data_IF_290845141871
#
_entry.id   IF_290845141871
#
_cell.length_a   1.000
_cell.length_b   1.000
_cell.length_c   1.000
_cell.angle_alpha   90.00
_cell.angle_beta   90.00
_cell.angle_gamma   90.00
#
_symmetry.space_group_name_H-M   'P 1'
#
loop_
_entity.id
_entity.type
_entity.pdbx_description
1 polymer ?
#
# COMPACT_ATOMS: atom_id res chain seq x y z
N UNK A 1 25.80 24.52 -3.83
CA UNK A 1 26.88 23.83 -4.74
C UNK A 1 26.34 22.09 -4.40
N UNK A 2 25.78 22.48 -5.89
CA UNK A 2 24.69 20.51 -6.13
C UNK A 2 25.55 20.49 -7.11
N UNK A 3 26.35 19.42 -7.44
CA UNK A 3 27.00 18.28 -8.11
C UNK A 3 26.28 17.35 -8.38
N UNK A 4 25.95 17.06 -9.58
CA UNK A 4 24.93 15.46 -10.22
C UNK A 4 26.03 14.99 -10.88
N UNK A 5 26.09 13.76 -10.36
CA UNK A 5 26.99 12.19 -11.44
C UNK A 5 26.29 11.80 -12.03
N UNK A 6 26.25 11.69 -13.16
CA UNK A 6 26.02 11.02 -14.09
C UNK A 6 26.31 8.62 -14.03
N UNK A 7 25.01 7.72 -14.07
CA UNK A 7 25.67 6.90 -14.24
C UNK A 7 25.00 6.06 -15.63
N UNK A 8 25.27 5.50 -16.45
CA UNK A 8 24.20 4.89 -17.42
C UNK A 8 24.67 3.53 -17.69
N UNK A 9 24.15 2.40 -18.37
CA UNK A 9 24.07 1.50 -18.76
C UNK A 9 23.18 0.21 -17.89
N UNK A 10 21.96 -0.20 -18.27
CA UNK A 10 21.65 -1.36 -19.11
C UNK A 10 22.12 -3.28 -18.78
N UNK A 11 21.54 -3.85 -18.35
CA UNK A 11 21.72 -5.11 -18.53
C UNK A 11 20.84 -6.22 -18.46
N UNK A 12 19.89 -6.46 -20.11
CA UNK A 12 18.69 -7.69 -19.79
C UNK A 12 19.22 -9.02 -19.35
N UNK A 13 17.87 -9.82 -18.29
CA UNK A 13 17.87 -11.21 -19.04
C UNK A 13 16.72 -11.68 -18.83
N UNK A 14 16.21 -12.04 -19.83
CA UNK A 14 15.34 -13.07 -19.99
C UNK A 14 15.62 -14.20 -19.70
N UNK A 15 14.51 -15.04 -19.65
CA UNK A 15 14.18 -16.51 -19.43
C UNK A 15 13.67 -17.12 -18.54
N UNK A 16 12.35 -17.55 -18.96
CA UNK A 16 11.67 -18.89 -18.14
C UNK A 16 10.98 -19.18 -19.10
N UNK A 17 10.69 -20.67 -19.44
CA UNK A 17 10.00 -21.35 -20.55
C UNK A 17 8.23 -21.14 -20.11
N UNK A 18 7.68 -20.83 -21.64
CA UNK A 18 6.43 -21.53 -21.70
C UNK A 18 6.03 -22.83 -22.26
N UNK A 19 5.17 -23.06 -21.23
CA UNK A 19 4.15 -24.57 -21.26
C UNK A 19 3.08 -23.98 -21.67
N UNK A 20 2.21 -24.64 -22.89
CA UNK A 20 0.73 -24.51 -23.51
C UNK A 20 0.11 -25.83 -23.42
N UNK A 21 -0.95 -25.48 -23.51
CA UNK A 21 -1.73 -26.29 -24.07
C UNK A 21 -2.35 -27.46 -22.71
N UNK A 22 -3.70 -27.28 -22.65
CA UNK A 22 -5.13 -27.86 -23.15
C UNK A 22 -5.44 -29.27 -22.31
N UNK A 23 -6.40 -29.04 -21.74
CA UNK A 23 -7.73 -29.91 -21.66
C UNK A 23 -8.23 -29.50 -20.40
N UNK A 24 -9.41 -28.35 -20.35
CA UNK A 24 -10.42 -28.92 -19.69
C UNK A 24 -11.49 -28.42 -21.06
N UNK A 25 -12.61 -28.58 -21.35
CA UNK A 25 -14.04 -28.58 -21.75
C UNK A 25 -14.61 -29.10 -21.03
N UNK A 26 -15.74 -27.88 -20.88
CA UNK A 26 -17.00 -27.71 -20.05
C UNK A 26 -17.34 -29.74 -19.83
N UNK A 27 -18.30 -30.00 -18.68
CA UNK A 27 -19.72 -29.40 -18.74
C UNK A 27 -20.60 -30.12 -18.01
N UNK A 28 -21.07 -28.98 -16.80
CA UNK A 28 -22.49 -29.08 -16.77
C UNK A 28 -23.29 -31.11 -16.18
N UNK A 29 -23.18 -31.50 -14.85
CA UNK A 29 -24.10 -32.72 -14.26
C UNK A 29 -24.60 -32.59 -12.39
N UNK A 30 -25.77 -31.56 -13.12
CA UNK A 30 -26.63 -32.19 -12.01
C UNK A 30 -26.63 -32.23 -10.71
N UNK A 31 -27.42 -30.67 -9.39
CA UNK A 31 -27.50 -31.25 -8.52
C UNK A 31 -28.41 -32.17 -8.21
N UNK A 32 -27.49 -33.35 -7.68
CA UNK A 32 -28.78 -34.34 -7.20
C UNK A 32 -28.53 -34.33 -5.10
N UNK A 33 -28.92 -34.37 -4.24
CA UNK A 33 -29.46 -34.23 -3.06
C UNK A 33 -29.21 -35.61 -2.79
N UNK A 34 -28.25 -36.19 -1.96
CA UNK A 34 -28.06 -37.29 -1.16
C UNK A 34 -27.58 -37.36 -0.27
N UNK A 35 -27.92 -37.82 0.93
CA UNK A 35 -28.31 -37.45 2.34
C UNK A 35 -26.83 -38.06 3.01
N UNK A 36 -26.79 -37.29 4.17
CA UNK A 36 -25.52 -37.93 5.13
C UNK A 36 -25.40 -38.93 5.52
N UNK A 37 -23.45 -40.29 5.38
CA UNK A 37 -23.57 -40.87 6.49
C UNK A 37 -23.31 -42.70 5.99
N UNK A 38 -22.85 -42.71 4.88
CA UNK A 38 -22.08 -44.00 4.27
C UNK A 38 -20.80 -43.68 4.15
N UNK A 39 -19.28 -44.18 4.82
CA UNK A 39 -17.83 -44.22 4.17
C UNK A 39 -17.96 -45.06 3.14
N UNK A 40 -18.70 -45.67 2.81
CA UNK A 40 -18.44 -46.94 1.32
C UNK A 40 -18.70 -45.72 0.14
N UNK A 41 -19.33 -44.76 0.48
CA UNK A 41 -19.75 -44.14 -1.12
C UNK A 41 -18.61 -42.79 -1.61
N UNK A 42 -17.91 -43.01 -1.34
CA UNK A 42 -16.36 -41.72 -1.42
C UNK A 42 -15.42 -42.10 -2.43
N UNK A 43 -15.51 -43.32 -2.91
CA UNK A 43 -14.74 -43.76 -3.78
C UNK A 43 -15.44 -43.38 -5.16
N UNK A 44 -16.47 -43.01 -5.33
CA UNK A 44 -16.90 -42.28 -6.94
C UNK A 44 -17.07 -41.03 -6.88
N UNK A 45 -16.13 -40.33 -6.46
CA UNK A 45 -15.91 -38.85 -6.50
C UNK A 45 -14.78 -38.37 -6.50
N UNK A 46 -13.53 -39.02 -6.20
CA UNK A 46 -12.30 -38.83 -6.01
C UNK A 46 -11.39 -39.53 -6.25
N UNK A 47 -11.56 -40.62 -6.59
CA UNK A 47 -11.05 -41.74 -7.50
C UNK A 47 -11.84 -42.59 -8.25
N UNK A 48 -11.17 -42.93 -9.49
CA UNK A 48 -12.08 -43.64 -10.70
C UNK A 48 -11.43 -44.84 -10.79
N UNK A 49 -12.28 -45.28 -10.91
CA UNK A 49 -11.80 -47.40 -10.86
C UNK A 49 -10.96 -47.50 -12.31
N UNK A 50 -10.11 -48.28 -12.66
CA UNK A 50 -9.30 -48.79 -13.58
C UNK A 50 -9.90 -50.19 -13.67
N UNK A 51 -9.97 -50.87 -14.83
CA UNK A 51 -9.78 -52.18 -15.01
C UNK A 51 -8.46 -52.38 -16.07
N UNK A 52 -8.40 -53.69 -15.67
CA UNK A 52 -6.66 -53.90 -16.49
C UNK A 52 -7.02 -55.03 -17.18
N UNK A 53 -6.97 -55.44 -18.32
CA UNK A 53 -7.11 -56.03 -19.75
C UNK A 53 -6.29 -57.51 -19.04
N UNK A 54 -6.37 -58.46 -18.39
CA UNK A 54 -6.32 -59.79 -18.24
C UNK A 54 -5.65 -60.29 -16.86
N UNK A 55 -5.98 -59.69 -15.65
CA UNK A 55 -5.77 -59.90 -14.35
C UNK A 55 -6.45 -59.34 -13.73
N UNK A 56 -6.95 -60.00 -12.71
CA UNK A 56 -8.10 -59.46 -11.73
C UNK A 56 -7.64 -58.43 -10.80
N UNK A 57 -6.93 -57.97 -11.03
CA UNK A 57 -6.51 -56.75 -9.53
C UNK A 57 -7.42 -55.33 -10.37
N UNK A 58 -8.32 -54.83 -9.56
CA UNK A 58 -9.18 -53.56 -9.54
C UNK A 58 -8.54 -52.68 -8.85
N UNK A 59 -7.96 -51.42 -9.68
CA UNK A 59 -7.43 -50.43 -9.31
C UNK A 59 -8.21 -48.97 -8.72
N UNK A 60 -7.64 -48.11 -8.11
CA UNK A 60 -8.61 -46.86 -7.75
C UNK A 60 -7.21 -45.82 -8.16
N UNK A 61 -7.53 -44.93 -8.66
CA UNK A 61 -7.09 -43.88 -9.51
C UNK A 61 -7.32 -41.86 -8.84
N UNK A 62 -6.29 -41.74 -7.74
CA UNK A 62 -6.87 -40.84 -7.41
C UNK A 62 -7.14 -39.43 -8.15
N UNK A 63 -7.81 -38.73 -7.95
CA UNK A 63 -8.63 -37.51 -9.04
C UNK A 63 -7.65 -36.33 -9.07
N UNK A 64 -6.72 -36.28 -8.07
CA UNK A 64 -6.07 -35.04 -7.39
C UNK A 64 -4.46 -35.45 -8.14
N UNK A 65 -3.78 -36.32 -8.13
CA UNK A 65 -2.42 -36.62 -8.12
C UNK A 65 -2.13 -37.73 -8.83
N UNK A 66 -3.53 -38.61 -9.19
CA UNK A 66 -3.33 -39.66 -10.34
C UNK A 66 -2.39 -41.08 -9.67
N UNK A 67 -1.99 -41.22 -8.71
CA UNK A 67 -1.82 -42.49 -7.79
C UNK A 67 -2.87 -43.13 -7.88
N UNK A 68 -2.50 -45.06 -8.15
CA UNK A 68 -3.02 -45.83 -8.31
C UNK A 68 -2.81 -46.83 -7.28
N UNK A 69 -4.07 -46.79 -7.04
CA UNK A 69 -4.25 -47.67 -5.36
C UNK A 69 -4.87 -48.55 -5.84
N UNK A 70 -4.22 -49.91 -4.83
CA UNK A 70 -5.24 -51.30 -5.17
C UNK A 70 -6.51 -51.64 -4.34
N UNK A 71 -7.53 -51.69 -5.13
CA UNK A 71 -8.97 -51.40 -4.90
C UNK A 71 -9.91 -52.13 -4.79
N UNK A 72 -9.08 -53.85 -4.50
CA UNK A 72 -10.06 -54.99 -5.16
C UNK A 72 -10.86 -55.24 -3.55
N UNK A 73 -12.16 -55.36 -4.00
CA UNK A 73 -13.16 -55.31 -3.01
C UNK A 73 -13.07 -56.78 -1.63
N UNK A 74 -12.48 -58.13 -2.26
CA UNK A 74 -12.30 -58.72 -1.62
C UNK A 74 -11.01 -59.06 -1.06
N UNK A 75 -10.06 -58.33 -1.07
CA UNK A 75 -8.80 -58.23 -0.77
C UNK A 75 -8.28 -57.09 -0.36
N UNK A 76 -8.66 -56.31 -0.30
CA UNK A 76 -8.43 -54.65 0.20
C UNK A 76 -9.46 -54.24 1.23
N UNK A 77 -9.26 -53.62 1.97
CA UNK A 77 -10.27 -52.62 2.98
C UNK A 77 -9.86 -51.21 2.29
N UNK A 78 -10.78 -50.49 2.67
CA UNK A 78 -10.55 -49.05 2.17
C UNK A 78 -9.29 -48.06 2.94
N UNK A 79 -9.05 -48.94 3.69
CA UNK A 79 -7.36 -47.98 4.36
C UNK A 79 -6.92 -47.55 3.70
N UNK A 80 -6.38 -47.99 3.18
CA UNK A 80 -5.09 -47.10 1.91
C UNK A 80 -5.91 -46.13 1.24
N UNK A 81 -6.90 -45.77 0.33
CA UNK A 81 -7.96 -45.16 -0.27
C UNK A 81 -7.39 -43.88 0.62
N UNK A 82 -8.45 -43.91 2.38
CA UNK A 82 -8.68 -43.09 3.20
C UNK A 82 -7.02 -42.60 4.06
N UNK A 83 -6.12 -43.54 3.60
CA UNK A 83 -4.78 -42.94 4.20
C UNK A 83 -4.54 -42.09 3.07
N UNK A 84 -4.83 -42.46 1.52
CA UNK A 84 -3.78 -41.29 0.69
C UNK A 84 -4.58 -39.96 0.66
N UNK A 85 -5.95 -40.25 1.03
CA UNK A 85 -7.06 -38.84 1.01
C UNK A 85 -6.91 -37.85 1.89
N UNK A 86 -6.60 -38.51 3.08
CA UNK A 86 -6.28 -37.73 3.79
C UNK A 86 -4.60 -36.87 4.00
N UNK A 87 -3.69 -37.74 3.04
CA UNK A 87 -2.09 -37.15 2.53
C UNK A 87 -1.55 -36.76 1.70
N UNK A 88 -3.13 -36.67 0.56
CA UNK A 88 -2.52 -36.46 -0.92
C UNK A 88 -2.19 -34.73 -0.88
N UNK A 89 -0.87 -34.63 -1.01
CA UNK A 89 -0.59 -33.01 -0.80
C UNK A 89 -1.22 -32.09 -2.13
N UNK A 90 -2.17 -32.85 -2.95
CA UNK A 90 -2.50 -32.12 -4.34
C UNK A 90 -3.88 -32.79 -4.36
N UNK A 91 -4.86 -32.71 -3.12
CA UNK A 91 -6.11 -32.54 -2.57
C UNK A 91 -6.20 -31.48 -1.83
N UNK A 92 -7.34 -30.44 -2.21
CA UNK A 92 -7.48 -28.81 -1.92
C UNK A 92 -8.16 -29.05 -0.75
N UNK A 93 -8.36 -30.74 -0.17
CA UNK A 93 -8.68 -29.99 1.51
C UNK A 93 -7.31 -30.36 2.11
N UNK A 94 -6.29 -31.04 2.22
CA UNK A 94 -5.22 -30.49 2.44
C UNK A 94 -3.88 -29.68 2.00
N UNK A 95 -4.24 -29.07 1.23
CA UNK A 95 -3.60 -27.54 0.72
C UNK A 95 -3.64 -26.50 1.78
N UNK A 96 -2.51 -26.66 2.42
CA UNK A 96 -2.78 -25.29 3.37
C UNK A 96 -3.44 -24.12 2.94
N UNK A 97 -4.68 -24.04 3.29
CA UNK A 97 -5.50 -22.69 3.31
C UNK A 97 -4.42 -21.53 3.50
N UNK A 98 -4.51 -20.90 2.72
CA UNK A 98 -3.59 -19.11 2.92
C UNK A 98 -3.77 -19.06 4.40
N UNK A 99 -2.68 -18.80 4.65
CA UNK A 99 -3.26 -18.16 6.51
C UNK A 99 -3.91 -17.21 6.91
N UNK A 100 -5.47 -16.81 7.62
CA UNK A 100 -6.07 -16.20 7.20
C UNK A 100 -5.83 -15.43 8.15
N UNK A 101 -5.16 -13.72 7.55
CA UNK A 101 -4.55 -12.42 7.73
C UNK A 101 -5.56 -12.11 8.47
N UNK A 102 -6.21 -12.55 9.39
CA UNK A 102 -6.60 -11.62 10.54
C UNK A 102 -6.17 -11.77 11.96
N UNK A 103 -5.34 -12.28 12.01
CA UNK A 103 -3.97 -12.44 13.17
C UNK A 103 -3.16 -11.01 13.32
N UNK A 104 -3.61 -10.30 14.28
CA UNK A 104 -2.56 -8.65 14.33
C UNK A 104 -1.62 -9.37 14.77
N UNK A 105 -0.28 -8.58 14.36
CA UNK A 105 1.15 -8.67 14.65
C UNK A 105 1.27 -8.02 15.81
N UNK A 106 1.43 -8.42 16.99
CA UNK A 106 1.98 -7.48 18.27
C UNK A 106 3.11 -6.92 17.85
N UNK A 107 3.15 -5.39 18.24
CA UNK A 107 4.69 -4.63 18.75
C UNK A 107 4.76 -4.38 19.90
N UNK A 108 6.12 -4.79 20.58
CA UNK A 108 6.62 -3.86 21.81
C UNK A 108 7.62 -2.73 21.35
N UNK A 109 7.12 -1.73 22.33
CA UNK A 109 8.23 -0.64 22.57
C UNK A 109 8.27 -0.27 24.05
N UNK A 110 9.77 0.36 24.14
CA UNK A 110 9.85 0.41 25.53
C UNK A 110 9.76 1.89 25.39
N UNK A 111 9.15 2.12 26.28
CA UNK A 111 8.82 3.76 26.82
C UNK A 111 10.59 4.10 27.51
N UNK A 112 10.49 5.59 27.49
CA UNK A 112 11.66 5.87 27.91
C UNK A 112 11.58 5.67 29.15
N UNK A 113 10.63 5.57 30.23
CA UNK A 113 10.57 5.21 31.68
C UNK A 113 10.61 3.81 31.79
N UNK A 114 11.12 2.75 30.98
CA UNK A 114 11.42 1.60 31.29
C UNK A 114 9.98 1.16 30.93
N UNK A 115 8.37 1.51 30.99
CA UNK A 115 7.24 0.73 30.88
C UNK A 115 7.01 0.01 29.35
N UNK A 116 6.83 -1.35 29.29
CA UNK A 116 6.57 -2.12 28.25
C UNK A 116 5.23 -1.73 27.45
N UNK A 117 4.87 -1.20 26.43
CA UNK A 117 3.62 -0.62 25.64
C UNK A 117 3.55 -2.05 24.46
N UNK A 118 2.34 -2.58 24.31
CA UNK A 118 2.08 -3.60 23.76
C UNK A 118 1.27 -2.96 22.70
N UNK A 119 1.35 -2.77 21.12
CA UNK A 119 0.37 -2.61 20.64
C UNK A 119 0.39 -3.40 19.38
N UNK A 120 -0.75 -3.47 18.63
CA UNK A 120 -1.12 -4.33 17.41
C UNK A 120 -0.59 -3.23 16.32
N UNK A 121 0.12 -4.15 15.76
CA UNK A 121 0.72 -3.38 14.24
C UNK A 121 -0.38 -3.72 13.17
N UNK A 122 -1.35 -2.85 12.53
CA UNK A 122 -2.44 -2.62 11.99
C UNK A 122 -1.81 -1.86 10.99
N UNK A 123 -1.85 -1.98 9.53
CA UNK A 123 -1.85 -1.31 8.39
C UNK A 123 -2.90 -0.06 8.05
N UNK A 124 -2.48 0.84 8.35
CA UNK A 124 -2.96 2.02 8.07
C UNK A 124 -2.64 3.11 7.00
N UNK A 125 -3.47 2.77 6.00
CA UNK A 125 -3.31 3.60 4.73
C UNK A 125 -3.42 4.96 4.83
N UNK A 126 -4.65 5.90 5.58
CA UNK A 126 -4.34 6.86 5.85
C UNK A 126 -3.10 7.44 6.85
N UNK A 127 -2.84 6.48 8.12
CA UNK A 127 -1.48 6.96 8.31
C UNK A 127 -0.56 7.05 7.78
N UNK A 128 -0.36 6.49 6.71
CA UNK A 128 0.95 5.96 5.89
C UNK A 128 1.07 6.79 4.92
N UNK A 129 -0.29 7.60 4.48
CA UNK A 129 -0.14 8.54 3.31
C UNK A 129 0.20 9.77 4.11
N UNK A 130 -0.14 10.60 5.72
CA UNK A 130 0.16 11.28 6.07
C UNK A 130 1.94 11.67 6.68
N UNK A 131 2.14 10.28 6.68
CA UNK A 131 3.71 10.52 6.93
C UNK A 131 4.69 10.69 5.58
N UNK A 132 3.67 9.92 4.43
CA UNK A 132 4.64 10.65 3.21
C UNK A 132 4.41 11.46 3.03
N UNK A 133 3.04 12.40 3.12
CA UNK A 133 3.28 13.93 2.75
C UNK A 133 3.57 14.61 4.01
N UNK A 134 4.36 13.80 5.30
CA UNK A 134 5.03 14.77 5.85
C UNK A 134 6.80 14.78 5.36
N UNK A 135 6.81 13.58 5.17
CA UNK A 135 8.42 12.74 4.50
C UNK A 135 8.39 13.88 3.32
N UNK A 136 7.62 14.52 2.50
CA UNK A 136 7.83 15.52 1.30
C UNK A 136 7.70 17.09 1.64
N UNK A 137 6.97 17.49 2.85
CA UNK A 137 7.14 18.60 2.83
C UNK A 137 7.71 19.74 3.99
N UNK A 138 8.07 17.88 5.15
CA UNK A 138 9.19 18.72 6.41
C UNK A 138 10.14 18.67 5.79
N UNK A 139 10.60 16.95 5.44
CA UNK A 139 11.56 16.91 4.15
C UNK A 139 12.68 17.75 3.49
N UNK A 140 11.33 18.35 2.85
CA UNK A 140 11.52 19.40 1.60
C UNK A 140 12.08 18.54 0.25
N UNK A 141 11.86 17.20 0.35
CA UNK A 141 12.10 15.76 -0.77
C UNK A 141 11.77 16.34 -2.16
N UNK A 142 12.25 16.47 -3.24
CA UNK A 142 11.53 16.61 -4.80
C UNK A 142 11.04 15.24 -4.97
N UNK A 143 9.44 15.50 -5.30
CA UNK A 143 8.44 15.04 -5.72
C UNK A 143 9.02 13.27 -6.21
N UNK A 144 9.96 13.91 -7.54
CA UNK A 144 10.41 12.66 -7.77
C UNK A 144 11.21 11.50 -6.97
N UNK A 145 11.72 11.82 -5.84
CA UNK A 145 11.92 11.00 -4.73
C UNK A 145 11.48 9.66 -5.28
N UNK A 146 9.68 9.73 -4.55
CA UNK A 146 8.78 8.59 -4.52
C UNK A 146 9.26 7.95 -5.57
N UNK A 147 9.77 7.96 -6.89
CA UNK A 147 9.95 7.16 -7.95
C UNK A 147 11.15 6.85 -7.85
N UNK A 148 12.06 7.10 -7.21
CA UNK A 148 13.74 6.44 -6.52
C UNK A 148 13.78 4.43 -6.23
N UNK A 149 14.03 4.40 -6.94
CA UNK A 149 14.29 2.16 -7.24
C UNK A 149 14.70 2.20 -5.44
N UNK A 150 15.96 2.54 -4.63
CA UNK A 150 16.41 1.97 -3.58
C UNK A 150 15.11 2.51 -2.56
N UNK A 151 14.56 4.03 -2.50
CA UNK A 151 13.22 3.86 -1.68
C UNK A 151 11.95 3.55 -1.98
N UNK A 152 11.68 3.04 -3.28
CA UNK A 152 10.92 1.40 -3.43
C UNK A 152 10.83 0.43 -2.41
N UNK A 153 12.71 -0.06 -2.59
CA UNK A 153 12.49 -1.17 -2.39
C UNK A 153 12.57 -1.60 -0.94
N UNK A 154 13.32 -0.11 -0.61
CA UNK A 154 13.21 0.10 1.33
C UNK A 154 11.96 -0.08 1.75
N UNK A 155 10.80 0.85 1.31
CA UNK A 155 9.22 0.70 1.50
C UNK A 155 8.79 -0.88 1.51
N UNK A 156 9.31 -1.37 0.15
CA UNK A 156 8.48 -2.91 0.05
C UNK A 156 9.19 -3.65 1.28
N UNK A 157 10.52 -3.38 1.79
CA UNK A 157 10.64 -4.48 2.55
C UNK A 157 10.48 -4.18 4.13
N UNK A 158 9.83 -2.37 4.34
CA UNK A 158 8.95 -2.41 5.62
C UNK A 158 7.72 -2.84 5.34
N UNK A 159 7.25 -3.07 4.61
CA UNK A 159 5.73 -3.52 4.36
C UNK A 159 5.33 -3.59 2.71
N UNK A 160 5.66 -4.51 1.96
CA UNK A 160 5.16 -4.79 1.18
C UNK A 160 3.40 -4.98 0.77
N UNK A 161 2.66 -4.39 1.39
CA UNK A 161 1.20 -4.00 1.02
C UNK A 161 1.03 -2.44 0.99
N UNK A 162 2.26 -1.57 0.76
CA UNK A 162 2.51 -0.24 0.73
C UNK A 162 2.81 -0.42 -0.99
N UNK A 163 1.27 0.50 -1.29
CA UNK A 163 1.51 1.30 -2.95
C UNK A 163 1.61 2.46 -2.91
N UNK A 164 3.34 2.78 -3.35
CA UNK A 164 3.49 4.13 -3.08
C UNK A 164 2.84 4.86 -5.11
N UNK A 165 2.78 6.67 -4.21
CA UNK A 165 1.83 6.81 -5.32
C UNK A 165 3.28 7.82 -6.31
N UNK A 166 2.34 7.77 -7.50
CA UNK A 166 3.38 8.81 -8.44
C UNK A 166 3.34 10.13 -7.89
N UNK A 167 4.66 10.41 -8.68
CA UNK A 167 5.08 12.06 -8.09
C UNK A 167 4.18 12.93 -8.51
N UNK A 168 2.94 12.86 -9.37
CA UNK A 168 1.77 13.67 -9.97
C UNK A 168 0.84 13.95 -8.58
N UNK A 169 0.60 12.50 -7.95
CA UNK A 169 -0.68 12.13 -6.97
C UNK A 169 0.11 12.87 -5.81
N UNK A 170 1.71 12.51 -5.51
CA UNK A 170 1.86 13.39 -4.00
C UNK A 170 2.01 14.46 -3.83
N UNK A 171 2.43 15.52 -5.26
CA UNK A 171 2.13 17.00 -5.85
C UNK A 171 0.79 17.12 -5.25
N UNK A 172 -0.43 16.77 -6.10
CA UNK A 172 -1.62 17.04 -5.68
C UNK A 172 -1.95 16.87 -4.55
N UNK A 173 -1.72 15.58 -3.81
CA UNK A 173 -2.15 15.61 -2.11
C UNK A 173 -1.28 16.57 -0.99
N UNK A 174 -0.25 17.17 -1.84
CA UNK A 174 0.42 18.09 -0.90
C UNK A 174 -0.39 19.28 -1.45
N UNK A 175 -0.88 19.41 -2.35
CA UNK A 175 -1.55 21.12 -2.35
C UNK A 175 -2.97 20.63 -1.54
N UNK A 176 -3.49 19.70 -1.91
CA UNK A 176 -4.71 19.60 -1.29
C UNK A 176 -4.73 19.58 0.37
N UNK A 177 -3.42 18.73 1.16
CA UNK A 177 -3.10 19.19 2.35
C UNK A 177 -2.92 20.47 2.45
N UNK A 178 -2.39 21.66 2.04
CA UNK A 178 -1.73 22.77 2.35
C UNK A 178 -3.23 23.77 2.47
N UNK A 179 -4.07 23.04 1.34
CA UNK A 179 -5.60 24.23 1.04
C UNK A 179 -6.42 24.04 2.13
N UNK A 180 -6.23 22.60 2.97
CA UNK A 180 -6.87 22.28 4.14
C UNK A 180 -6.90 22.45 5.18
N UNK A 181 -5.02 22.81 5.48
CA UNK A 181 -4.44 23.64 6.52
C UNK A 181 -4.38 25.12 6.91
N UNK A 182 -4.52 25.39 5.17
CA UNK A 182 -5.10 27.19 5.34
C UNK A 182 -6.80 27.59 5.39
N UNK A 183 -7.15 26.77 5.27
CA UNK A 183 -8.43 26.54 5.45
C UNK A 183 -8.96 27.01 7.47
N UNK A 184 -8.06 25.89 7.66
CA UNK A 184 -8.14 26.03 9.01
C UNK A 184 -7.29 27.08 9.80
N UNK A 185 -6.19 27.58 9.32
CA UNK A 185 -5.67 28.73 10.20
C UNK A 185 -6.29 29.65 9.54
N UNK A 186 -7.27 29.89 8.40
CA UNK A 186 -8.57 31.20 7.98
C UNK A 186 -8.98 31.29 9.37
N UNK A 187 -10.09 30.01 9.74
CA UNK A 187 -10.79 29.98 10.66
C UNK A 187 -10.50 30.64 12.06
N UNK A 188 -8.98 30.27 12.26
CA UNK A 188 -8.31 31.16 13.20
C UNK A 188 -8.24 32.23 13.29
N UNK A 189 -7.39 33.00 12.39
CA UNK A 189 -7.56 33.83 11.99
C UNK A 189 -8.45 35.07 12.06
N UNK A 190 -9.81 34.62 11.48
CA UNK A 190 -11.35 35.14 11.45
C UNK A 190 -11.47 35.45 12.97
N UNK A 191 -10.94 34.75 14.01
CA UNK A 191 -11.44 35.24 15.38
C UNK A 191 -11.39 36.72 15.63
N UNK A 192 -12.22 37.84 15.80
CA UNK A 192 -12.17 39.30 15.54
C UNK A 192 -11.12 39.78 17.36
N UNK A 193 -10.26 38.45 17.73
CA UNK A 193 -9.71 39.02 18.92
C UNK A 193 -8.51 37.86 19.20
N UNK A 194 -8.14 37.82 17.83
CA UNK A 194 -7.02 37.28 17.61
C UNK A 194 -6.46 38.68 16.31
N UNK A 195 -5.54 39.31 16.97
CA UNK A 195 -4.58 40.21 16.52
C UNK A 195 -3.34 39.59 15.36
N UNK A 196 -3.25 40.21 14.28
CA UNK A 196 -2.64 39.27 13.54
C UNK A 196 -1.64 40.40 12.91
N UNK A 197 -0.31 40.59 13.01
CA UNK A 197 1.05 41.73 12.75
C UNK A 197 1.21 40.41 11.27
N UNK A 198 1.45 41.08 10.31
CA UNK A 198 1.80 41.23 8.89
C UNK A 198 3.50 41.58 8.51
N UNK A 199 4.46 40.92 8.47
CA UNK A 199 5.89 41.07 8.31
C UNK A 199 5.74 40.63 6.34
N UNK A 200 6.52 41.78 5.27
CA UNK A 200 6.63 41.49 4.00
C UNK A 200 8.38 41.14 4.12
N UNK A 201 8.54 40.34 3.53
CA UNK A 201 10.16 40.06 2.99
C UNK A 201 10.25 39.75 1.39
N UNK A 202 11.04 40.70 0.67
CA UNK A 202 11.21 40.70 -0.54
C UNK A 202 12.95 40.62 -1.05
N UNK A 203 13.11 39.66 -1.76
CA UNK A 203 14.13 39.34 -2.97
C UNK A 203 14.48 39.20 -4.25
N UNK A 204 15.24 39.25 -4.82
CA UNK A 204 15.74 38.91 -6.27
C UNK A 204 16.49 38.02 -6.70
N UNK A 205 15.57 36.67 -7.05
CA UNK A 205 16.27 35.32 -7.39
C UNK A 205 17.55 35.54 -8.75
N UNK A 206 18.63 35.50 -8.06
CA UNK A 206 19.92 35.43 -8.94
C UNK A 206 19.88 35.01 -10.05
N UNK A 207 19.50 33.10 -9.88
CA UNK A 207 19.79 32.52 -11.10
C UNK A 207 18.34 32.85 -11.96
N UNK A 208 17.40 33.24 -11.21
CA UNK A 208 16.01 33.30 -12.23
C UNK A 208 15.66 34.84 -12.85
N UNK A 209 16.20 35.94 -12.39
CA UNK A 209 15.87 36.72 -12.26
C UNK A 209 14.86 37.11 -12.42
N UNK A 210 14.24 36.88 -11.52
CA UNK A 210 12.82 37.22 -10.61
C UNK A 210 12.55 37.96 -9.06
N UNK A 211 11.59 38.68 -8.88
CA UNK A 211 11.65 39.51 -7.87
C UNK A 211 10.22 38.75 -6.89
N UNK A 212 10.79 37.92 -5.72
CA UNK A 212 9.77 37.72 -4.69
C UNK A 212 9.56 38.53 -3.50
N UNK A 213 8.25 38.24 -3.02
CA UNK A 213 7.57 38.38 -1.61
C UNK A 213 7.26 37.55 -0.71
N UNK A 214 7.46 37.63 -0.06
CA UNK A 214 6.87 36.71 0.75
C UNK A 214 5.72 37.70 2.29
N UNK A 215 4.97 37.25 2.13
CA UNK A 215 3.56 37.24 3.40
C UNK A 215 3.91 36.82 4.54
N UNK A 216 4.33 37.16 5.55
CA UNK A 216 4.17 36.08 6.40
C UNK A 216 3.67 37.09 7.87
N UNK A 217 2.24 36.33 8.32
CA UNK A 217 1.16 36.36 9.32
C UNK A 217 2.21 35.79 10.96
N UNK A 218 1.93 36.96 11.54
CA UNK A 218 2.77 36.51 13.23
C UNK A 218 1.17 36.82 14.13
N UNK A 219 0.91 35.51 14.70
CA UNK A 219 -0.11 35.98 15.77
C UNK A 219 -0.11 35.13 17.30
N UNK A 220 -0.54 35.28 18.22
CA UNK A 220 -0.34 34.85 19.60
C UNK A 220 -1.82 34.41 20.22
N UNK A 221 -1.77 33.01 20.34
CA UNK A 221 -2.99 32.23 20.70
C UNK A 221 -3.18 32.40 21.95
N UNK A 222 -4.39 31.86 22.63
CA UNK A 222 -5.16 32.03 24.15
C UNK A 222 -3.98 31.53 24.87
N UNK A 223 -3.14 30.22 24.28
CA UNK A 223 -1.94 30.11 25.31
C UNK A 223 -0.91 30.66 25.14
N UNK A 224 -0.85 31.58 24.76
CA UNK A 224 0.41 32.48 24.71
C UNK A 224 1.43 31.99 24.28
N UNK A 225 0.93 31.28 23.05
CA UNK A 225 2.18 30.63 22.50
C UNK A 225 2.06 31.41 20.82
N UNK A 226 3.25 32.23 20.13
CA UNK A 226 3.65 32.85 19.13
C UNK A 226 3.64 31.72 17.98
N UNK A 227 3.13 32.07 17.20
CA UNK A 227 2.84 31.64 15.80
C UNK A 227 3.61 32.65 14.79
N UNK A 228 4.42 32.00 13.66
CA UNK A 228 4.51 32.31 12.55
C UNK A 228 4.18 31.54 11.34
N UNK A 229 3.45 32.29 10.52
CA UNK A 229 2.98 31.21 9.32
C UNK A 229 3.48 32.12 7.91
N UNK A 230 3.62 31.70 6.79
CA UNK A 230 3.59 31.91 5.48
C UNK A 230 2.39 32.01 5.26
N UNK A 231 1.76 33.31 4.96
CA UNK A 231 0.31 33.45 4.22
C UNK A 231 0.73 33.83 2.82
N UNK A 232 1.53 33.84 1.66
CA UNK A 232 1.10 34.23 0.79
C UNK A 232 3.24 34.49 0.01
N UNK A 233 3.49 33.42 -0.62
CA UNK A 233 4.57 33.62 -1.72
C UNK A 233 4.35 33.89 -2.86
N UNK A 234 5.10 35.13 -3.80
CA UNK A 234 4.52 35.74 -4.96
C UNK A 234 5.55 36.20 -5.63
N UNK A 235 5.46 35.86 -6.79
CA UNK A 235 6.32 36.56 -7.55
C UNK A 235 5.97 38.27 -8.02
N UNK A 236 7.06 38.97 -7.90
CA UNK A 236 6.48 40.28 -7.99
C UNK A 236 7.19 41.08 -9.19
N UNK A 237 6.98 42.42 -9.91
CA UNK A 237 7.34 42.95 -10.85
C UNK A 237 8.49 43.19 -10.52
N UNK A 238 8.30 44.14 -9.37
CA UNK A 238 9.59 45.38 -8.89
C UNK A 238 9.68 45.25 -7.68
N UNK A 239 10.91 45.75 -6.79
CA UNK A 239 10.94 46.68 -5.55
C UNK A 239 10.43 47.64 -5.13
N UNK A 240 9.51 48.16 -5.76
CA UNK A 240 9.31 49.26 -6.01
C UNK A 240 7.80 49.60 -4.23
N UNK A 241 7.86 50.90 -3.64
CA UNK A 241 7.03 50.41 -2.43
C UNK A 241 5.23 50.40 -3.09
N UNK A 242 5.04 50.72 -4.28
CA UNK A 242 3.83 50.75 -5.03
C UNK A 242 2.99 49.65 -5.27
N UNK A 243 4.30 49.13 -5.91
CA UNK A 243 4.10 47.49 -6.48
C UNK A 243 3.87 46.73 -5.19
N UNK A 244 5.04 46.83 -4.56
CA UNK A 244 4.24 45.57 -3.37
C UNK A 244 3.05 45.52 -2.56
N UNK A 245 2.78 46.91 -2.20
CA UNK A 245 1.73 47.86 -1.20
C UNK A 245 0.57 47.17 -2.31
N UNK A 246 0.62 47.51 -3.47
CA UNK A 246 -0.48 46.60 -4.55
C UNK A 246 -0.40 44.80 -3.91
N UNK A 247 0.38 44.47 -4.20
CA UNK A 247 0.61 42.60 -3.57
C UNK A 247 0.15 42.27 -2.92
N UNK A 248 0.51 43.47 -1.34
CA UNK A 248 0.38 43.14 -0.58
C UNK A 248 -1.31 42.75 0.14
N UNK A 249 -1.84 43.89 -0.56
CA UNK A 249 -3.47 43.77 -0.46
C UNK A 249 -3.85 43.22 -1.55
N UNK A 250 -3.68 42.65 -2.66
CA UNK A 250 -3.85 41.69 -3.02
C UNK A 250 -4.09 40.22 -2.25
N UNK A 251 -2.89 40.27 -1.24
CA UNK A 251 -2.47 38.92 -0.68
C UNK A 251 -3.29 38.91 0.36
N UNK A 252 -3.71 39.95 1.31
CA UNK A 252 -4.93 40.23 2.26
C UNK A 252 -6.19 39.89 2.10
N UNK A 253 -6.58 40.62 0.49
CA UNK A 253 -7.78 39.93 0.26
C UNK A 253 -8.08 38.40 -0.09
N UNK A 254 -7.66 38.03 -0.52
CA UNK A 254 -7.23 36.48 -0.77
C UNK A 254 -7.35 35.69 0.52
N UNK A 255 -7.33 36.32 1.61
CA UNK A 255 -7.73 35.84 2.63
C UNK A 255 -9.38 35.92 3.38
N UNK A 256 -9.41 37.10 2.91
CA UNK A 256 -11.44 37.49 3.27
C UNK A 256 -11.16 38.12 4.38
#
# INVERSE_FOLDING_TARGET
MIQTMDVHEDQDLDGLPNVSSSRYRNSDAHDANIEDGNPANWIGKDFDDQEDDGIERKWAECNYCLHLLAADPNRNGTTSISKHFNECKLNPDNIPKQVDDKQQKLSFTKAPNGEGHVYTWKHDDTRIQLALLGLFTIGELPFKFIENEAFIEFVNALNGRVKLPSRHKISRDVVSFYLMERQKLYKHLSNPKTAIHLTTDTWTSSCQKINYMVVTAHFITEDFVMHKRVANFREIDTHKAEDMARELLICINEWG
#
